data_IF_916501666913
#
_entry.id   IF_916501666913
#
_cell.length_a   1.000
_cell.length_b   1.000
_cell.length_c   1.000
_cell.angle_alpha   90.00
_cell.angle_beta   90.00
_cell.angle_gamma   90.00
#
_symmetry.space_group_name_H-M   'P 1'
#
loop_
_entity.id
_entity.type
_entity.pdbx_description
1 polymer ?
#
# COMPACT_ATOMS: atom_id res chain seq x y z
N UNK A 1 -23.97 -11.55 -13.31
CA UNK A 1 -24.66 -11.81 -15.12
C UNK A 1 -23.34 -11.77 -15.85
N UNK A 2 -22.36 -12.29 -15.76
CA UNK A 2 -21.36 -12.07 -16.53
C UNK A 2 -20.15 -13.80 -17.05
N UNK A 3 -21.35 -14.63 -16.50
CA UNK A 3 -20.54 -16.05 -16.53
C UNK A 3 -20.01 -16.89 -17.97
N UNK A 4 -20.73 -16.45 -18.90
CA UNK A 4 -20.66 -17.10 -20.23
C UNK A 4 -19.83 -16.48 -21.06
N UNK A 5 -19.51 -15.20 -20.85
CA UNK A 5 -18.91 -14.73 -22.37
C UNK A 5 -17.26 -15.02 -22.50
N UNK A 6 -16.98 -15.70 -23.66
CA UNK A 6 -15.72 -15.98 -24.02
C UNK A 6 -14.74 -15.16 -23.63
N UNK A 7 -14.96 -14.13 -23.97
CA UNK A 7 -13.46 -13.11 -23.69
C UNK A 7 -13.70 -12.91 -22.05
N UNK A 8 -14.76 -12.90 -21.33
CA UNK A 8 -14.22 -12.86 -19.78
C UNK A 8 -13.71 -14.68 -19.06
N UNK A 9 -14.13 -15.24 -19.75
CA UNK A 9 -13.59 -16.68 -19.36
C UNK A 9 -11.95 -16.90 -19.95
N UNK A 10 -11.38 -16.20 -21.21
CA UNK A 10 -10.13 -16.58 -21.54
C UNK A 10 -9.26 -15.11 -20.51
N UNK A 11 -9.96 -13.69 -20.22
CA UNK A 11 -9.32 -13.13 -19.25
C UNK A 11 -9.02 -13.84 -17.66
N UNK A 12 -10.50 -14.68 -17.40
CA UNK A 12 -9.96 -14.89 -16.01
C UNK A 12 -9.02 -16.44 -16.23
N UNK A 13 -9.04 -17.40 -17.20
CA UNK A 13 -8.05 -18.10 -16.87
C UNK A 13 -6.60 -17.87 -17.64
N UNK A 14 -6.52 -16.81 -18.56
CA UNK A 14 -5.17 -16.18 -18.29
C UNK A 14 -5.02 -15.90 -16.79
N UNK A 15 -5.23 -15.02 -16.48
CA UNK A 15 -5.19 -14.51 -14.76
C UNK A 15 -4.83 -15.77 -13.96
N UNK A 16 -5.35 -16.78 -14.08
CA UNK A 16 -5.41 -17.73 -13.47
C UNK A 16 -4.03 -18.27 -13.80
N UNK A 17 -3.81 -18.35 -15.03
CA UNK A 17 -2.56 -18.80 -15.87
C UNK A 17 -1.32 -17.55 -15.21
N UNK A 18 -0.94 -16.68 -14.88
CA UNK A 18 -0.57 -15.27 -14.48
C UNK A 18 0.12 -15.90 -12.65
N UNK A 19 -0.69 -16.44 -12.54
CA UNK A 19 -1.04 -16.75 -10.54
C UNK A 19 0.16 -17.64 -10.92
N UNK A 20 0.34 -18.45 -11.66
CA UNK A 20 1.43 -19.54 -11.74
C UNK A 20 2.37 -19.16 -12.45
N UNK A 21 2.75 -18.25 -13.29
CA UNK A 21 3.88 -17.27 -13.69
C UNK A 21 5.42 -18.17 -12.86
N UNK A 22 6.05 -18.36 -13.57
CA UNK A 22 7.24 -18.99 -12.67
C UNK A 22 8.47 -17.45 -12.93
N UNK A 23 9.10 -17.03 -11.54
CA UNK A 23 9.98 -15.97 -11.88
C UNK A 23 11.28 -16.68 -12.15
N UNK A 24 12.16 -16.35 -13.22
CA UNK A 24 13.28 -16.55 -13.33
C UNK A 24 14.20 -15.70 -13.08
N UNK A 25 15.31 -15.64 -12.24
CA UNK A 25 16.32 -15.48 -11.39
C UNK A 25 17.39 -15.62 -12.42
N UNK A 26 17.94 -14.75 -12.32
CA UNK A 26 19.69 -14.74 -12.84
C UNK A 26 20.47 -15.88 -12.61
N UNK A 27 21.28 -16.64 -13.02
CA UNK A 27 21.58 -18.29 -12.34
C UNK A 27 23.07 -18.18 -11.36
N UNK A 28 23.86 -17.42 -11.81
CA UNK A 28 24.77 -16.88 -10.89
C UNK A 28 24.11 -16.47 -8.78
N UNK A 29 23.10 -15.65 -9.57
CA UNK A 29 22.87 -14.85 -8.27
C UNK A 29 21.64 -15.51 -7.27
N UNK A 30 21.45 -16.47 -8.26
CA UNK A 30 20.67 -18.10 -7.44
C UNK A 30 21.17 -18.92 -6.79
N UNK A 31 22.57 -19.31 -7.60
CA UNK A 31 23.45 -20.34 -6.98
C UNK A 31 23.71 -19.70 -5.59
N UNK A 32 24.40 -18.63 -5.48
CA UNK A 32 24.99 -17.63 -4.47
C UNK A 32 23.82 -17.72 -3.55
N UNK A 33 22.47 -17.63 -3.48
CA UNK A 33 21.02 -17.71 -2.71
C UNK A 33 21.11 -18.51 -2.04
N UNK A 34 21.43 -19.81 -2.88
CA UNK A 34 20.84 -21.60 -2.78
C UNK A 34 22.47 -21.78 -1.75
N UNK A 35 23.26 -21.51 -1.80
CA UNK A 35 24.69 -21.55 -1.01
C UNK A 35 24.52 -20.76 0.09
N UNK A 36 24.06 -19.64 0.43
CA UNK A 36 23.90 -19.03 1.84
C UNK A 36 23.17 -19.66 2.49
N UNK A 37 21.56 -20.44 1.99
CA UNK A 37 20.69 -20.57 2.65
C UNK A 37 21.10 -22.40 2.97
N UNK A 38 21.24 -22.86 2.36
CA UNK A 38 22.06 -24.23 2.57
C UNK A 38 22.64 -24.17 3.83
N UNK A 39 24.09 -23.24 3.81
CA UNK A 39 25.18 -23.57 4.60
C UNK A 39 24.30 -22.68 6.04
N UNK A 40 23.35 -21.89 6.06
CA UNK A 40 22.85 -21.40 7.16
C UNK A 40 21.85 -22.11 7.71
N UNK A 41 21.01 -23.01 7.01
CA UNK A 41 20.23 -23.85 7.91
C UNK A 41 20.18 -25.45 7.78
N UNK A 42 19.63 -26.06 8.84
CA UNK A 42 19.70 -27.44 8.71
C UNK A 42 18.81 -28.06 8.16
N UNK A 43 19.52 -29.16 7.55
CA UNK A 43 18.37 -30.35 6.63
C UNK A 43 17.28 -30.73 7.67
N UNK A 44 15.70 -29.85 6.14
CA UNK A 44 14.52 -30.09 6.78
C UNK A 44 14.04 -28.83 7.63
N UNK A 45 14.88 -28.16 7.51
CA UNK A 45 13.92 -26.62 7.86
C UNK A 45 13.36 -26.02 7.15
N UNK A 46 12.09 -26.03 7.30
CA UNK A 46 10.58 -25.56 6.85
C UNK A 46 11.18 -23.98 5.70
N UNK A 47 11.52 -23.22 6.00
CA UNK A 47 12.12 -21.76 5.75
C UNK A 47 12.90 -21.94 4.38
N UNK A 48 14.01 -22.94 4.76
CA UNK A 48 14.87 -23.23 4.22
C UNK A 48 14.64 -23.42 2.40
N UNK A 49 14.02 -24.67 2.90
CA UNK A 49 12.78 -25.52 2.10
C UNK A 49 12.23 -24.23 1.17
N UNK A 50 11.11 -23.91 1.56
CA UNK A 50 10.50 -22.55 0.65
C UNK A 50 11.04 -21.39 0.02
N UNK A 51 12.42 -20.81 0.75
CA UNK A 51 13.38 -20.13 0.04
C UNK A 51 14.22 -20.88 -1.55
N UNK A 52 14.12 -22.02 -0.80
CA UNK A 52 15.05 -22.91 -1.99
C UNK A 52 13.86 -23.31 -3.26
N UNK A 53 13.05 -23.77 -2.65
CA UNK A 53 11.96 -23.82 -3.71
C UNK A 53 11.62 -22.55 -4.77
N UNK A 54 11.12 -21.69 -3.70
CA UNK A 54 11.33 -20.18 -4.71
C UNK A 54 12.49 -19.39 -5.63
N UNK A 55 13.58 -20.91 -5.46
CA UNK A 55 14.36 -20.56 -6.59
C UNK A 55 15.08 -21.81 -7.65
N UNK A 56 13.73 -22.64 -7.75
CA UNK A 56 13.76 -23.86 -8.28
C UNK A 56 12.88 -23.20 -9.56
N UNK A 57 13.06 -24.48 -10.37
CA UNK A 57 11.94 -25.03 -11.56
C UNK A 57 10.48 -25.02 -11.44
N UNK A 58 10.52 -25.11 -10.14
CA UNK A 58 9.21 -25.49 -10.03
C UNK A 58 8.40 -23.68 -9.32
N UNK A 59 8.93 -22.99 -9.23
CA UNK A 59 9.00 -21.92 -8.46
C UNK A 59 7.35 -21.56 -9.27
N UNK A 60 6.97 -20.70 -8.77
CA UNK A 60 5.22 -20.02 -8.67
C UNK A 60 5.23 -18.75 -8.08
N UNK A 61 4.55 -17.42 -9.26
CA UNK A 61 4.01 -16.64 -8.26
C UNK A 61 3.72 -16.63 -7.38
N UNK A 62 2.64 -17.30 -6.90
CA UNK A 62 1.63 -17.29 -5.72
C UNK A 62 2.30 -18.22 -4.73
N UNK A 63 3.17 -18.95 -4.48
CA UNK A 63 4.03 -19.04 -3.71
C UNK A 63 5.28 -18.20 -3.19
N UNK A 64 5.78 -17.58 -3.93
CA UNK A 64 6.87 -16.89 -3.91
C UNK A 64 5.75 -15.28 -2.86
N UNK A 65 4.78 -14.89 -3.57
CA UNK A 65 4.15 -13.90 -3.00
C UNK A 65 3.50 -14.19 -1.11
N UNK A 66 3.42 -15.82 -1.02
CA UNK A 66 2.92 -16.24 -0.10
C UNK A 66 4.18 -15.95 0.94
N UNK A 67 5.86 -16.78 0.40
CA UNK A 67 6.73 -16.75 1.28
C UNK A 67 6.85 -15.33 1.77
N UNK A 68 7.13 -14.00 0.66
CA UNK A 68 6.84 -12.56 1.06
C UNK A 68 6.59 -12.39 2.05
N UNK A 69 4.99 -12.58 2.23
CA UNK A 69 3.48 -12.04 3.20
C UNK A 69 4.37 -12.72 4.55
N UNK A 70 4.64 -14.23 4.35
CA UNK A 70 5.50 -14.44 5.78
C UNK A 70 6.71 -14.07 6.46
N UNK A 71 7.34 -13.25 5.19
CA UNK A 71 8.72 -12.37 5.67
C UNK A 71 8.16 -11.09 6.42
N UNK A 72 7.09 -10.76 6.33
CA UNK A 72 6.20 -9.29 6.64
C UNK A 72 7.13 -9.18 8.43
N UNK A 73 6.99 -8.20 8.60
CA UNK A 73 7.61 -8.12 10.13
C UNK A 73 6.00 -7.80 10.91
N UNK A 74 6.66 -7.91 11.95
CA UNK A 74 5.20 -7.55 13.73
C UNK A 74 4.65 -6.52 13.38
N UNK A 75 4.08 -6.07 12.76
CA UNK A 75 3.78 -4.72 12.35
C UNK A 75 3.17 -4.38 13.74
N UNK A 76 2.62 -4.58 14.63
CA UNK A 76 2.00 -4.29 15.73
C UNK A 76 3.29 -3.62 16.82
N UNK A 77 4.14 -4.84 16.94
CA UNK A 77 5.46 -4.81 17.65
C UNK A 77 5.82 -3.66 17.61
N UNK A 78 6.31 -3.35 15.95
CA UNK A 78 7.38 -2.24 15.22
C UNK A 78 6.33 -1.39 15.81
N UNK A 79 4.96 -0.91 15.56
CA UNK A 79 4.12 0.05 15.82
C UNK A 79 4.26 0.49 17.53
N UNK A 80 4.03 -0.28 18.07
CA UNK A 80 3.75 -0.23 19.27
C UNK A 80 4.97 0.52 20.32
N UNK A 81 6.83 0.22 19.60
CA UNK A 81 7.79 0.50 19.81
C UNK A 81 8.56 -0.61 20.65
N UNK A 82 8.20 -1.55 20.40
CA UNK A 82 8.62 -2.69 21.04
C UNK A 82 10.34 -2.92 21.32
N UNK A 83 11.31 -3.04 21.69
CA UNK A 83 12.25 -3.01 21.81
C UNK A 83 12.96 -4.37 20.88
N UNK A 84 12.42 -5.76 20.88
CA UNK A 84 12.55 -6.32 19.75
C UNK A 84 12.00 -6.66 18.92
N UNK A 85 11.66 -5.65 17.57
CA UNK A 85 10.15 -5.82 16.63
C UNK A 85 10.51 -6.94 16.18
N UNK A 86 11.52 -7.89 16.07
CA UNK A 86 11.44 -8.98 15.17
C UNK A 86 11.86 -10.21 16.07
N UNK A 87 10.59 -10.82 17.08
CA UNK A 87 10.67 -11.47 18.02
C UNK A 87 10.97 -13.04 16.90
N UNK A 88 10.16 -13.25 15.67
CA UNK A 88 10.28 -14.13 14.97
C UNK A 88 11.26 -14.21 14.44
N UNK A 89 12.90 -13.75 14.35
CA UNK A 89 13.68 -14.01 14.23
C UNK A 89 14.75 -14.17 14.93
N UNK A 90 14.59 -14.31 16.63
CA UNK A 90 15.33 -15.43 17.40
C UNK A 90 15.14 -16.55 17.21
N UNK A 91 14.33 -17.16 16.27
CA UNK A 91 14.31 -18.91 15.53
C UNK A 91 15.52 -18.96 14.87
N UNK A 92 15.52 -17.39 13.48
CA UNK A 92 16.80 -17.65 12.76
C UNK A 92 18.47 -17.83 12.95
N UNK A 93 18.67 -17.40 14.06
CA UNK A 93 20.15 -17.25 14.22
C UNK A 93 20.31 -16.27 12.99
N UNK A 94 21.88 -15.47 13.63
CA UNK A 94 22.58 -14.76 12.34
C UNK A 94 22.58 -15.24 10.97
N UNK A 95 23.16 -16.07 11.23
CA UNK A 95 23.19 -16.67 9.74
C UNK A 95 21.97 -16.82 8.87
N UNK A 96 21.02 -17.65 9.49
CA UNK A 96 19.80 -17.95 8.81
C UNK A 96 19.17 -16.49 8.40
N UNK A 97 19.37 -15.20 9.55
CA UNK A 97 18.61 -13.81 8.83
C UNK A 97 19.39 -13.45 7.66
N UNK A 98 20.79 -13.76 7.84
CA UNK A 98 21.71 -13.12 6.83
C UNK A 98 21.16 -13.79 5.17
N UNK A 99 21.05 -15.07 5.63
CA UNK A 99 20.88 -15.69 4.20
C UNK A 99 19.45 -15.54 3.60
N UNK A 100 18.34 -15.23 4.55
CA UNK A 100 16.73 -14.28 3.79
C UNK A 100 17.30 -13.06 3.82
N UNK A 101 17.97 -12.13 4.17
CA UNK A 101 18.36 -11.21 3.95
C UNK A 101 18.78 -11.17 2.08
N UNK A 102 19.61 -11.96 2.02
CA UNK A 102 20.24 -12.69 0.87
C UNK A 102 19.42 -12.70 -0.26
N UNK A 103 18.03 -13.51 0.17
CA UNK A 103 17.51 -13.92 -0.97
C UNK A 103 16.66 -12.50 -0.94
N UNK A 104 16.10 -12.12 -0.05
CA UNK A 104 15.15 -10.59 -0.03
C UNK A 104 16.11 -9.62 -1.24
N UNK A 105 17.19 -9.89 -1.03
CA UNK A 105 18.16 -8.37 -2.00
C UNK A 105 17.59 -8.84 -3.49
N UNK A 106 18.06 -10.26 -3.74
CA UNK A 106 17.92 -10.83 -5.15
C UNK A 106 16.11 -10.71 -5.37
N UNK A 107 15.35 -10.89 -5.07
CA UNK A 107 13.89 -10.53 -5.45
C UNK A 107 13.85 -9.17 -5.35
N UNK A 108 14.09 -8.48 -4.67
CA UNK A 108 14.23 -7.12 -4.92
C UNK A 108 15.19 -6.21 -6.32
N UNK A 109 16.05 -6.54 -6.64
CA UNK A 109 16.68 -6.42 -7.62
C UNK A 109 15.82 -7.15 -9.13
N UNK A 110 14.64 -7.78 -8.79
CA UNK A 110 14.09 -8.59 -9.71
C UNK A 110 13.54 -8.01 -10.88
N UNK A 111 13.19 -6.81 -10.84
CA UNK A 111 11.82 -5.82 -12.11
C UNK A 111 13.14 -5.40 -13.06
N UNK A 112 14.20 -5.76 -13.14
CA UNK A 112 15.21 -6.00 -14.42
C UNK A 112 15.82 -6.96 -14.93
N UNK A 113 15.68 -8.08 -14.04
CA UNK A 113 16.06 -9.53 -13.84
C UNK A 113 15.29 -10.32 -13.93
N UNK A 114 14.05 -10.64 -13.42
CA UNK A 114 13.14 -11.64 -13.71
C UNK A 114 12.71 -11.46 -14.69
N UNK A 115 12.80 -12.70 -15.79
CA UNK A 115 12.06 -13.18 -16.90
C UNK A 115 10.92 -13.49 -16.44
N UNK A 116 9.80 -13.74 -16.56
CA UNK A 116 8.18 -14.41 -16.41
C UNK A 116 7.84 -15.35 -17.56
N UNK A 117 7.80 -16.99 -17.49
CA UNK A 117 7.82 -17.96 -17.53
C UNK A 117 5.72 -17.99 -17.94
N UNK A 118 5.42 -17.30 -18.69
CA UNK A 118 3.69 -17.19 -18.85
C UNK A 118 3.17 -18.28 -19.32
N UNK A 119 2.35 -19.38 -18.89
CA UNK A 119 2.08 -20.71 -19.63
C UNK A 119 0.91 -19.66 -21.10
N UNK A 120 0.72 -18.93 -20.75
CA UNK A 120 -0.39 -18.63 -21.67
C UNK A 120 -0.52 -16.79 -22.11
N UNK A 121 -0.20 -16.57 -23.46
CA UNK A 121 -0.30 -14.84 -23.87
C UNK A 121 -1.71 -14.39 -23.67
N UNK A 122 -2.06 -13.53 -22.99
CA UNK A 122 -3.45 -12.60 -22.45
C UNK A 122 -3.81 -11.45 -23.82
N UNK A 123 -5.07 -11.42 -24.36
CA UNK A 123 -4.97 -10.27 -25.15
C UNK A 123 -4.46 -9.00 -24.46
N UNK A 124 -4.26 -8.46 -25.70
CA UNK A 124 -4.15 -6.41 -25.35
C UNK A 124 -2.87 -6.28 -24.31
N UNK A 125 -1.79 -7.27 -24.33
CA UNK A 125 -1.04 -6.59 -24.01
C UNK A 125 -0.77 -6.91 -22.60
N UNK A 126 -1.90 -6.95 -21.54
CA UNK A 126 -2.64 -7.25 -20.25
C UNK A 126 -1.87 -8.21 -19.41
N UNK A 127 -1.16 -9.55 -20.22
CA UNK A 127 -0.46 -9.89 -19.21
C UNK A 127 1.20 -9.30 -19.49
N UNK A 128 1.82 -8.57 -19.74
CA UNK A 128 2.94 -7.77 -19.75
C UNK A 128 2.74 -6.96 -18.46
N UNK A 129 1.73 -6.08 -18.53
CA UNK A 129 1.48 -5.21 -17.73
C UNK A 129 0.86 -5.82 -16.04
N UNK A 130 0.57 -6.94 -16.04
CA UNK A 130 0.06 -7.26 -14.83
C UNK A 130 1.58 -8.09 -14.41
N UNK A 131 2.64 -8.15 -15.23
CA UNK A 131 3.45 -9.29 -14.71
C UNK A 131 4.52 -7.67 -13.84
N UNK A 132 4.43 -6.65 -14.73
CA UNK A 132 5.11 -5.96 -14.76
C UNK A 132 4.48 -4.99 -13.32
N UNK A 133 3.17 -5.18 -12.71
CA UNK A 133 2.62 -4.55 -11.13
C UNK A 133 2.95 -5.75 -10.65
N UNK A 134 3.08 -6.92 -10.99
CA UNK A 134 3.80 -8.00 -9.82
C UNK A 134 5.04 -7.93 -9.56
N UNK A 135 6.17 -7.33 -10.59
CA UNK A 135 7.10 -7.25 -10.42
C UNK A 135 7.47 -5.63 -9.18
N UNK A 136 7.02 -4.72 -9.61
CA UNK A 136 7.02 -3.64 -8.78
C UNK A 136 6.39 -4.10 -6.79
N UNK A 137 5.24 -5.18 -6.95
CA UNK A 137 5.02 -5.58 -6.00
C UNK A 137 5.66 -6.49 -4.78
N UNK A 138 6.34 -7.37 -5.78
CA UNK A 138 7.41 -7.89 -4.75
C UNK A 138 8.57 -6.92 -4.56
N UNK A 139 8.88 -6.25 -5.78
CA UNK A 139 9.84 -5.26 -4.76
C UNK A 139 9.70 -4.66 -3.26
N UNK A 140 8.23 -4.23 -3.75
CA UNK A 140 7.93 -3.30 -2.42
C UNK A 140 7.94 -4.16 -1.00
N UNK A 141 7.18 -5.57 -1.52
CA UNK A 141 7.41 -6.45 -0.28
C UNK A 141 8.96 -6.88 0.15
N UNK A 142 9.59 -7.33 -0.89
CA UNK A 142 11.28 -7.15 -0.31
C UNK A 142 11.73 -6.29 0.16
N UNK A 143 11.68 -4.68 0.02
CA UNK A 143 11.62 -3.69 0.45
C UNK A 143 11.17 -3.41 1.64
N UNK A 144 10.04 -3.85 1.91
CA UNK A 144 9.70 -3.56 3.22
C UNK A 144 10.31 -4.90 4.59
N UNK A 145 10.24 -5.97 3.91
CA UNK A 145 11.15 -7.10 4.45
C UNK A 145 12.27 -6.39 5.10
N UNK A 146 13.24 -5.72 4.28
CA UNK A 146 14.67 -5.76 4.49
C UNK A 146 14.66 -4.64 5.71
N UNK A 147 14.00 -3.31 4.77
CA UNK A 147 14.18 -1.93 5.81
C UNK A 147 12.93 -2.62 7.39
N UNK A 148 12.17 -3.19 7.47
CA UNK A 148 11.45 -2.98 8.78
C UNK A 148 11.54 -4.68 8.94
N UNK A 149 12.52 -5.87 8.78
CA UNK A 149 12.37 -7.09 9.36
C UNK A 149 14.16 -7.04 9.69
N UNK A 150 14.95 -7.33 8.35
CA UNK A 150 15.61 -7.56 8.15
C UNK A 150 17.00 -6.46 8.16
N UNK A 151 16.59 -5.29 9.01
CA UNK A 151 17.47 -4.06 9.15
C UNK A 151 18.59 -4.16 10.02
N UNK A 152 18.68 -4.97 11.00
CA UNK A 152 19.86 -5.28 11.87
C UNK A 152 21.41 -5.66 11.57
N UNK A 153 21.21 -5.96 10.20
CA UNK A 153 22.31 -5.95 9.19
C UNK A 153 22.29 -5.03 8.54
N UNK A 154 23.62 -4.15 8.03
CA UNK A 154 23.71 -3.48 6.90
C UNK A 154 24.02 -4.40 5.72
N UNK A 155 22.81 -4.38 4.68
CA UNK A 155 23.35 -4.85 3.74
C UNK A 155 23.26 -4.35 2.41
N UNK A 156 24.04 -4.93 0.87
CA UNK A 156 23.65 -3.84 0.01
C UNK A 156 22.23 -3.60 -0.58
N UNK A 157 21.66 -4.81 -0.37
CA UNK A 157 20.03 -4.76 -0.74
C UNK A 157 18.97 -3.79 0.40
N UNK A 158 19.75 -3.65 1.91
CA UNK A 158 18.99 -2.62 2.48
C UNK A 158 19.28 -1.38 2.14
N UNK A 159 20.23 -0.96 2.24
CA UNK A 159 20.35 0.78 1.53
C UNK A 159 19.81 1.06 0.17
N UNK A 160 19.64 -0.39 -0.78
CA UNK A 160 18.92 -0.10 -1.69
C UNK A 160 17.72 -0.11 -1.61
N UNK A 161 17.29 -0.94 -0.54
CA UNK A 161 15.75 -0.48 -0.14
C UNK A 161 15.03 0.78 -0.03
N UNK A 162 16.25 0.86 1.31
CA UNK A 162 16.31 2.20 2.16
C UNK A 162 16.08 3.49 0.66
N UNK A 163 17.03 3.55 -0.43
CA UNK A 163 16.64 4.60 -1.22
C UNK A 163 15.38 4.22 -2.92
N UNK A 164 14.85 2.87 -2.68
CA UNK A 164 13.87 2.98 -3.22
C UNK A 164 12.78 3.75 -2.75
N UNK A 165 12.62 3.46 -1.29
CA UNK A 165 11.42 3.79 -0.35
C UNK A 165 11.98 5.35 -0.45
N UNK A 166 13.15 6.15 -0.19
CA UNK A 166 13.20 7.80 -0.14
C UNK A 166 12.44 8.02 -1.37
N UNK A 167 12.98 7.54 -2.58
CA UNK A 167 12.64 7.92 -3.93
C UNK A 167 10.95 7.66 -4.40
N UNK A 168 10.29 6.75 -3.35
CA UNK A 168 8.86 6.66 -4.02
C UNK A 168 7.52 7.31 -2.79
N UNK A 169 8.61 7.43 -1.33
CA UNK A 169 7.87 7.91 -0.40
C UNK A 169 7.93 9.77 -0.99
N UNK A 170 8.69 10.05 -1.28
CA UNK A 170 8.57 11.31 -1.16
C UNK A 170 8.64 11.97 -2.62
N UNK A 171 7.80 13.14 -3.18
CA UNK A 171 8.14 13.91 -4.51
C UNK A 171 7.75 15.11 -4.42
N UNK A 172 8.05 15.61 -5.38
CA UNK A 172 7.53 17.18 -5.70
C UNK A 172 5.99 17.23 -5.73
N UNK A 173 5.01 17.94 -5.43
CA UNK A 173 3.56 18.09 -5.68
C UNK A 173 3.06 18.28 -6.91
N UNK A 174 2.17 17.23 -7.27
CA UNK A 174 1.59 17.16 -8.62
C UNK A 174 1.58 18.39 -9.45
N UNK A 175 1.81 18.58 -10.49
CA UNK A 175 1.33 19.35 -11.15
C UNK A 175 -0.07 19.39 -11.74
N UNK A 176 -0.76 20.57 -11.02
CA UNK A 176 -2.63 20.79 -11.59
C UNK A 176 -2.97 20.76 -12.97
N UNK A 177 -3.95 20.53 -13.40
CA UNK A 177 -4.42 19.65 -14.73
C UNK A 177 -4.71 21.33 -15.30
N UNK A 178 -4.86 22.23 -14.47
CA UNK A 178 -5.37 23.79 -14.95
C UNK A 178 -5.71 24.82 -13.89
N UNK A 179 -6.21 25.74 -13.37
CA UNK A 179 -5.75 27.04 -12.81
C UNK A 179 -7.05 26.44 -11.46
N UNK A 180 -7.97 26.26 -12.28
CA UNK A 180 -9.13 26.05 -11.18
C UNK A 180 -8.58 24.69 -9.88
N UNK A 181 -7.85 23.55 -10.67
CA UNK A 181 -7.28 22.92 -9.52
C UNK A 181 -6.26 23.30 -8.86
N UNK A 182 -5.73 24.14 -9.50
CA UNK A 182 -4.29 24.43 -8.95
C UNK A 182 -4.86 25.84 -7.33
N UNK A 183 -5.75 26.62 -7.71
CA UNK A 183 -6.24 27.44 -6.66
C UNK A 183 -6.74 26.22 -5.70
N UNK A 184 -7.53 25.19 -5.84
CA UNK A 184 -8.03 24.40 -5.26
C UNK A 184 -6.92 23.96 -4.14
N UNK A 185 -6.36 23.26 -5.14
CA UNK A 185 -4.82 22.55 -4.48
C UNK A 185 -4.51 23.72 -3.37
N UNK A 186 -4.47 24.72 -3.91
CA UNK A 186 -3.27 26.07 -2.79
C UNK A 186 -4.10 26.25 -1.39
N UNK A 187 -5.75 25.79 -1.71
CA UNK A 187 -7.11 26.56 -0.53
C UNK A 187 -6.34 25.18 0.45
N UNK A 188 -6.31 23.72 -0.25
CA UNK A 188 -6.28 22.64 1.00
C UNK A 188 -4.97 22.76 1.26
N UNK A 189 -4.14 23.74 0.73
CA UNK A 189 -2.22 23.52 1.50
C UNK A 189 -2.75 24.57 2.63
N UNK A 190 -3.60 25.44 2.08
CA UNK A 190 -3.46 26.94 2.73
C UNK A 190 -4.19 26.13 4.71
N UNK A 191 -4.98 25.75 4.07
CA UNK A 191 -6.35 25.46 5.46
C UNK A 191 -5.71 24.27 6.63
N UNK A 192 -4.72 23.51 6.03
CA UNK A 192 -4.23 22.19 6.36
C UNK A 192 -2.46 22.36 7.17
N UNK A 193 -2.25 24.05 6.84
CA UNK A 193 -0.57 24.44 6.75
C UNK A 193 -0.25 23.50 8.19
N UNK A 194 -0.85 24.18 9.11
CA UNK A 194 -0.68 24.06 10.38
C UNK A 194 -1.16 23.11 11.03
N UNK A 195 -1.79 21.97 10.46
CA UNK A 195 -2.72 20.83 11.52
C UNK A 195 -1.47 20.25 11.76
N UNK A 196 -1.63 19.87 13.23
CA UNK A 196 -0.83 19.31 14.39
C UNK A 196 -0.37 17.70 13.40
N UNK A 197 0.64 17.28 13.17
CA UNK A 197 0.85 15.92 13.05
C UNK A 197 0.91 14.45 14.05
N UNK A 198 0.39 13.69 13.91
CA UNK A 198 -0.23 12.71 14.99
C UNK A 198 0.84 12.27 15.81
N UNK A 199 0.50 11.94 16.78
CA UNK A 199 1.34 10.99 17.90
C UNK A 199 1.67 10.13 17.39
N UNK A 200 3.13 9.35 17.93
CA UNK A 200 3.82 8.56 17.14
C UNK A 200 2.69 6.97 17.62
N UNK A 201 1.79 6.90 18.45
CA UNK A 201 0.95 6.01 18.76
C UNK A 201 -0.42 6.53 18.53
N UNK A 202 -1.07 7.37 17.53
CA UNK A 202 -2.10 7.88 17.60
C UNK A 202 -2.15 7.87 15.71
N UNK A 203 -2.09 7.25 15.16
CA UNK A 203 -1.62 6.68 13.62
C UNK A 203 -2.94 5.59 13.23
N UNK A 204 -2.89 4.73 14.12
CA UNK A 204 -4.05 4.21 13.74
C UNK A 204 -5.16 4.57 14.33
N UNK A 205 -6.62 3.97 13.84
CA UNK A 205 -7.74 3.74 14.45
C UNK A 205 -8.22 2.29 14.27
N UNK A 206 -8.06 1.65 14.48
CA UNK A 206 -8.11 0.35 14.21
C UNK A 206 -6.88 -0.73 14.98
N UNK A 207 -7.79 -1.82 15.78
CA UNK A 207 -6.50 -2.72 15.98
C UNK A 207 -6.66 -4.27 15.66
N UNK A 208 -7.84 -4.08 14.52
CA UNK A 208 -8.32 -5.65 13.81
C UNK A 208 -7.14 -5.74 12.76
N UNK A 209 -6.43 -6.74 13.09
CA UNK A 209 -5.30 -7.53 11.91
C UNK A 209 -4.06 -6.48 11.42
N UNK A 210 -2.95 -6.87 10.85
CA UNK A 210 -1.92 -5.99 10.52
C UNK A 210 -1.58 -5.04 9.79
N UNK A 211 -3.07 -5.03 9.04
CA UNK A 211 -2.75 -3.65 8.12
C UNK A 211 -2.81 -2.49 8.73
N UNK A 212 -3.61 -2.01 9.33
CA UNK A 212 -3.83 -0.58 10.21
C UNK A 212 -2.33 -0.54 10.76
N UNK A 213 -1.60 -1.75 11.29
CA UNK A 213 -0.30 -1.13 12.14
C UNK A 213 0.41 -1.20 10.80
N UNK A 214 0.41 -1.76 9.52
CA UNK A 214 1.56 -0.87 8.20
C UNK A 214 1.54 -0.36 8.02
N UNK A 215 0.13 0.43 7.63
CA UNK A 215 0.32 1.58 6.93
C UNK A 215 0.63 2.77 8.77
N UNK A 216 0.30 2.78 9.79
CA UNK A 216 0.78 3.30 10.82
C UNK A 216 2.18 4.02 10.58
N UNK A 217 3.10 2.29 10.76
CA UNK A 217 4.48 2.02 10.73
C UNK A 217 5.04 3.44 9.00
N UNK A 218 4.50 2.76 7.98
CA UNK A 218 4.64 3.41 7.13
C UNK A 218 4.16 5.37 6.84
N UNK A 219 3.48 5.70 7.87
CA UNK A 219 2.96 7.18 7.82
C UNK A 219 3.87 7.70 9.11
N UNK A 220 4.59 7.27 9.85
CA UNK A 220 4.83 7.47 10.98
C UNK A 220 6.00 8.81 10.63
N UNK A 221 6.12 9.83 11.38
CA UNK A 221 6.97 10.73 11.38
C UNK A 221 7.29 11.35 9.72
N UNK A 222 6.11 11.17 8.98
CA UNK A 222 5.43 11.87 7.51
C UNK A 222 5.28 13.36 7.58
N UNK A 223 5.68 13.83 6.51
CA UNK A 223 5.23 14.99 6.17
C UNK A 223 4.40 14.70 4.84
N UNK A 224 2.97 14.98 5.28
CA UNK A 224 2.03 15.20 4.42
C UNK A 224 2.32 15.83 2.97
N UNK A 225 2.87 16.82 3.25
CA UNK A 225 3.19 17.72 1.93
C UNK A 225 4.27 17.58 0.67
N UNK A 226 4.76 16.19 1.24
CA UNK A 226 5.83 15.67 0.64
C UNK A 226 5.65 14.47 0.12
N UNK A 227 4.59 13.82 0.33
CA UNK A 227 4.24 12.32 -0.07
C UNK A 227 3.83 12.20 -1.84
N UNK A 228 4.46 11.39 -1.79
CA UNK A 228 4.23 10.97 -4.12
C UNK A 228 2.89 10.24 -3.95
N UNK A 229 2.68 10.17 -5.35
CA UNK A 229 1.33 10.17 -5.89
C UNK A 229 2.04 7.98 -5.87
N UNK A 230 2.66 7.26 -5.60
CA UNK A 230 3.17 6.36 -5.71
C UNK A 230 2.59 5.74 -4.10
N UNK A 231 3.36 6.17 -3.70
CA UNK A 231 3.54 6.05 -2.11
C UNK A 231 1.59 6.28 -1.89
N UNK A 232 1.14 7.53 -1.84
CA UNK A 232 -0.76 7.50 -1.56
C UNK A 232 -1.40 6.00 -2.07
N UNK A 233 -0.88 5.98 -3.54
CA UNK A 233 -1.51 4.84 -4.08
C UNK A 233 -1.57 3.59 -3.20
N UNK A 234 -0.26 3.13 -3.31
CA UNK A 234 -0.40 1.65 -2.74
C UNK A 234 -0.64 1.88 -1.32
N UNK A 235 -1.04 2.97 -0.88
CA UNK A 235 -1.48 2.87 0.76
C UNK A 235 -3.20 3.78 0.62
N UNK A 236 -3.70 3.49 -0.15
CA UNK A 236 -5.00 3.51 -0.52
C UNK A 236 -5.75 3.66 0.92
N UNK A 237 -6.19 2.13 1.45
CA UNK A 237 -6.77 2.17 2.24
C UNK A 237 -6.09 2.29 3.59
N UNK A 238 -5.19 3.09 3.59
CA UNK A 238 -4.70 3.56 5.00
C UNK A 238 -5.55 4.78 5.50
N UNK A 239 -6.38 5.22 4.45
CA UNK A 239 -7.53 5.93 4.94
C UNK A 239 -8.15 5.33 5.41
N UNK A 240 -8.81 3.77 5.79
CA UNK A 240 -10.00 3.59 6.16
C UNK A 240 -9.66 3.36 7.98
N UNK A 241 -8.01 3.26 7.88
CA UNK A 241 -7.56 2.78 9.11
C UNK A 241 -7.36 3.70 10.37
N UNK A 242 -6.87 5.18 9.39
CA UNK A 242 -6.27 6.13 10.30
C UNK A 242 -7.35 6.40 11.52
N UNK A 243 -6.34 6.53 12.47
CA UNK A 243 -7.40 7.81 13.70
C UNK A 243 -7.72 8.89 13.09
N UNK A 244 -8.47 9.48 14.40
CA UNK A 244 -8.80 11.19 13.27
C UNK A 244 -7.72 11.85 13.62
N UNK A 245 -7.23 11.92 14.33
CA UNK A 245 -5.50 12.71 14.00
C UNK A 245 -4.81 12.37 13.00
N UNK A 246 -4.95 11.37 12.87
CA UNK A 246 -3.72 11.07 11.36
C UNK A 246 -4.83 11.04 9.89
N UNK A 247 -6.21 11.08 10.44
CA UNK A 247 -6.67 11.03 8.82
C UNK A 247 -6.70 12.47 8.74
N UNK A 248 -6.90 13.90 9.31
CA UNK A 248 -6.99 15.09 9.37
C UNK A 248 -6.12 15.36 8.82
N UNK A 249 -4.75 14.62 9.37
CA UNK A 249 -3.21 15.42 9.16
C UNK A 249 -3.26 14.49 7.80
N UNK A 250 -3.20 13.78 7.42
CA UNK A 250 -2.80 12.84 5.62
C UNK A 250 -3.65 13.19 4.95
N UNK A 251 -5.21 13.38 5.19
CA UNK A 251 -6.09 13.29 3.54
C UNK A 251 -5.78 14.56 2.85
N UNK A 252 -5.67 15.87 3.53
CA UNK A 252 -4.55 16.86 2.57
C UNK A 252 -3.85 16.14 1.27
N UNK A 253 -3.18 15.34 1.54
CA UNK A 253 -2.13 14.52 0.35
C UNK A 253 -3.02 13.96 -0.50
N UNK A 254 -3.70 13.29 0.16
CA UNK A 254 -4.44 12.32 -0.80
C UNK A 254 -6.15 13.55 -2.18
N UNK A 255 -6.58 14.62 -1.08
CA UNK A 255 -7.04 15.32 -1.98
C UNK A 255 -6.27 16.51 -3.05
N UNK A 256 -5.06 16.55 -2.98
CA UNK A 256 -4.24 17.66 -3.49
C UNK A 256 -3.73 16.21 -5.04
N UNK A 257 -3.43 15.16 -4.94
CA UNK A 257 -3.15 14.42 -5.25
C UNK A 257 -4.31 13.58 -6.60
N UNK A 258 -5.66 13.35 -5.74
CA UNK A 258 -6.64 13.11 -6.96
C UNK A 258 -6.99 14.28 -7.41
N UNK A 259 -7.08 15.72 -8.02
CA UNK A 259 -6.85 16.39 -8.16
C UNK A 259 -6.87 16.62 -10.03
N UNK A 260 -5.51 15.78 -9.85
CA UNK A 260 -5.24 15.49 -11.79
C UNK A 260 -5.81 14.45 -12.06
N UNK A 261 -6.63 13.67 -11.69
CA UNK A 261 -7.42 12.56 -12.46
C UNK A 261 -7.53 11.62 -11.38
N UNK A 262 -8.21 10.60 -11.54
CA UNK A 262 -8.52 9.27 -10.92
C UNK A 262 -7.09 8.31 -11.09
N UNK A 263 -6.29 8.37 -11.64
CA UNK A 263 -5.56 7.46 -11.98
C UNK A 263 -5.17 6.48 -10.96
N UNK A 264 -5.11 6.06 -9.85
CA UNK A 264 -4.80 5.53 -7.97
C UNK A 264 -5.70 4.78 -7.26
N UNK A 265 -5.05 4.38 -6.45
CA UNK A 265 -6.11 3.55 -5.79
C UNK A 265 -6.53 3.93 -5.09
N UNK A 266 -5.98 4.76 -4.17
CA UNK A 266 -7.33 5.77 -3.22
C UNK A 266 -8.09 6.55 -3.53
N UNK A 267 -9.10 6.19 -2.59
CA UNK A 267 -10.16 7.03 -2.82
C UNK A 267 -10.59 8.05 -1.64
N UNK A 268 -10.31 9.36 -1.73
CA UNK A 268 -10.80 10.32 -0.73
C UNK A 268 -11.74 10.84 -0.64
N UNK A 269 -12.72 10.62 -2.17
CA UNK A 269 -14.02 10.98 -2.25
C UNK A 269 -15.14 10.26 -1.05
N UNK A 270 -14.67 8.88 -1.19
CA UNK A 270 -15.39 7.44 -0.73
C UNK A 270 -15.15 8.11 1.17
N UNK A 271 -14.08 7.87 1.46
CA UNK A 271 -13.65 8.29 2.92
C UNK A 271 -13.78 9.72 3.46
N UNK A 272 -14.16 10.55 2.95
CA UNK A 272 -15.30 11.72 2.86
C UNK A 272 -16.61 11.94 3.15
N UNK A 273 -17.38 10.98 2.32
CA UNK A 273 -18.83 11.08 1.97
C UNK A 273 -19.22 9.45 2.69
N UNK A 274 -18.46 8.80 3.11
CA UNK A 274 -19.06 7.11 3.88
C UNK A 274 -19.63 7.91 5.42
N UNK A 275 -20.75 7.20 4.87
CA UNK A 275 -21.79 7.50 5.88
C UNK A 275 -22.56 8.18 6.67
N UNK A 276 -22.66 9.62 5.27
CA UNK A 276 -23.22 10.29 5.01
C UNK A 276 -24.58 10.06 4.29
N UNK A 277 -24.37 9.31 3.22
CA UNK A 277 -25.09 8.63 1.94
C UNK A 277 -26.51 7.81 3.07
N UNK A 278 -27.36 8.36 2.01
CA UNK A 278 -28.64 7.38 2.58
C UNK A 278 -28.45 5.74 2.35
N UNK A 279 -27.80 5.19 1.23
CA UNK A 279 -27.25 4.11 0.98
C UNK A 279 -26.47 3.52 2.31
N UNK A 280 -25.73 4.19 3.62
CA UNK A 280 -24.56 3.66 3.95
C UNK A 280 -25.37 3.38 5.21
N UNK A 281 -26.79 4.19 5.24
CA UNK A 281 -27.60 3.87 6.97
C UNK A 281 -27.91 2.52 6.85
N UNK A 282 -27.30 1.71 6.93
CA UNK A 282 -27.76 -0.45 7.03
C UNK A 282 -29.04 -0.21 7.97
N UNK A 283 -29.34 -1.23 8.22
CA UNK A 283 -30.58 -2.14 8.68
C UNK A 283 -30.40 -2.12 10.38
N UNK A 284 -31.54 -1.64 10.96
CA UNK A 284 -31.55 -1.65 12.44
C UNK A 284 -30.32 -2.35 13.25
N UNK A 285 -30.13 -2.21 13.94
CA UNK A 285 -28.42 -2.86 14.56
C UNK A 285 -27.38 -2.47 13.57
N UNK A 286 -27.64 -2.05 12.61
CA UNK A 286 -25.98 -2.39 11.72
C UNK A 286 -24.90 -0.93 12.75
N UNK A 287 -23.62 -1.02 12.19
CA UNK A 287 -22.73 -0.23 12.96
C UNK A 287 -23.83 1.22 12.70
N UNK A 288 -23.27 2.26 13.19
CA UNK A 288 -23.46 3.67 13.16
C UNK A 288 -22.62 4.58 12.16
N UNK A 289 -22.83 4.36 11.15
CA UNK A 289 -21.63 5.03 10.45
C UNK A 289 -21.73 6.21 10.05
N UNK A 290 -23.07 6.92 10.67
CA UNK A 290 -22.84 8.40 10.42
C UNK A 290 -22.36 8.96 11.40
N UNK A 291 -22.18 8.49 12.79
CA UNK A 291 -21.97 8.53 13.92
C UNK A 291 -20.50 8.63 13.88
N UNK A 292 -19.92 7.26 13.48
CA UNK A 292 -18.40 7.12 13.32
C UNK A 292 -17.86 8.39 12.42
N UNK A 293 -19.07 8.30 11.23
CA UNK A 293 -18.07 9.61 10.72
C UNK A 293 -18.02 10.53 10.90
N UNK A 294 -19.05 11.46 11.54
CA UNK A 294 -18.71 12.51 12.45
C UNK A 294 -18.14 12.34 13.66
N UNK A 295 -17.59 11.19 14.77
CA UNK A 295 -16.44 11.47 15.46
C UNK A 295 -14.98 11.54 14.42
N UNK A 296 -14.87 11.17 13.67
CA UNK A 296 -13.64 11.14 12.29
C UNK A 296 -13.41 12.47 12.30
N UNK A 297 -14.15 13.33 11.74
CA UNK A 297 -14.56 14.56 11.44
C UNK A 297 -14.67 15.73 12.24
N UNK A 298 -14.79 15.56 13.36
CA UNK A 298 -14.64 16.54 14.57
C UNK A 298 -13.46 16.98 14.85
N UNK A 299 -12.79 16.95 14.34
CA UNK A 299 -11.11 17.27 14.85
C UNK A 299 -11.02 18.36 13.80
N UNK A 300 -11.79 18.34 12.78
CA UNK A 300 -11.44 19.45 11.48
C UNK A 300 -11.58 21.13 12.11
N UNK A 301 -10.92 22.00 11.83
CA UNK A 301 -11.08 23.32 12.12
C UNK A 301 -12.30 23.99 10.83
N UNK A 302 -12.68 25.17 11.41
CA UNK A 302 -14.03 25.79 10.15
C UNK A 302 -12.83 26.28 8.94
N UNK A 303 -11.95 26.24 8.39
CA UNK A 303 -11.26 26.72 7.66
C UNK A 303 -10.89 24.70 6.65
N UNK A 304 -10.29 23.76 7.31
CA UNK A 304 -9.96 23.33 6.95
C UNK A 304 -11.31 22.05 6.68
N UNK A 305 -12.22 22.41 7.08
CA UNK A 305 -14.06 21.77 6.63
C UNK A 305 -14.33 22.64 5.45
N UNK A 306 -14.41 23.55 5.64
CA UNK A 306 -14.50 25.10 3.82
C UNK A 306 -13.96 24.21 3.07
N UNK A 307 -12.24 23.74 3.08
CA UNK A 307 -11.21 23.14 2.27
C UNK A 307 -11.90 21.88 1.59
N UNK A 308 -12.08 21.15 2.74
CA UNK A 308 -12.82 19.87 2.21
C UNK A 308 -14.21 19.64 1.40
N UNK A 309 -15.19 21.05 1.42
CA UNK A 309 -16.38 20.79 0.87
C UNK A 309 -16.24 21.86 -0.36
N UNK A 310 -15.13 22.44 -0.71
CA UNK A 310 -14.66 23.15 -1.75
C UNK A 310 -14.07 22.03 -2.70
N UNK A 311 -13.50 20.84 -2.05
CA UNK A 311 -12.95 19.71 -2.82
C UNK A 311 -14.00 18.82 -3.81
N UNK A 312 -14.92 18.24 -2.32
CA UNK A 312 -16.26 17.74 -2.48
C UNK A 312 -17.07 18.44 -3.73
N UNK A 313 -17.05 19.73 -3.31
CA UNK A 313 -18.06 20.32 -5.05
C UNK A 313 -17.18 20.29 -6.25
N UNK A 314 -16.06 20.20 -6.09
CA UNK A 314 -14.66 20.51 -7.21
C UNK A 314 -15.33 18.74 -8.03
N UNK A 315 -15.18 17.70 -7.41
CA UNK A 315 -15.33 16.36 -7.55
C UNK A 315 -16.76 16.28 -8.10
N UNK A 316 -17.59 16.66 -7.33
CA UNK A 316 -19.35 16.54 -8.15
C UNK A 316 -19.63 17.24 -9.36
N UNK A 317 -18.70 18.20 -9.83
CA UNK A 317 -18.45 19.12 -10.71
C UNK A 317 -17.99 18.43 -11.86
N UNK A 318 -17.60 17.54 -11.60
CA UNK A 318 -16.40 16.54 -12.41
C UNK A 318 -16.64 14.97 -12.67
N UNK A 319 -17.37 14.49 -11.72
CA UNK A 319 -17.90 13.00 -11.73
C UNK A 319 -18.74 12.74 -13.07
N UNK A 320 -18.26 12.02 -13.81
CA UNK A 320 -19.11 11.50 -15.10
C UNK A 320 -20.22 10.73 -14.81
N UNK A 321 -19.94 10.16 -13.40
CA UNK A 321 -21.26 9.03 -13.12
C UNK A 321 -22.04 9.95 -11.97
N UNK A 322 -22.32 11.05 -11.56
CA UNK A 322 -23.07 11.89 -10.70
C UNK A 322 -23.19 11.09 -9.40
N UNK A 323 -22.17 11.01 -8.97
CA UNK A 323 -22.24 10.41 -7.57
C UNK A 323 -23.22 11.35 -6.05
N UNK A 324 -24.25 10.72 -6.06
CA UNK A 324 -26.06 11.42 -4.82
C UNK A 324 -24.62 11.88 -3.90
N UNK A 325 -24.07 10.66 -3.52
CA UNK A 325 -23.50 10.39 -2.02
C UNK A 325 -22.54 11.86 -1.64
N UNK A 326 -21.95 12.35 -2.55
CA UNK A 326 -21.20 13.62 -2.60
C UNK A 326 -22.18 14.57 -1.98
N UNK A 327 -23.27 14.83 -2.93
CA UNK A 327 -24.08 15.68 -2.40
C UNK A 327 -25.15 15.97 -1.25
N UNK A 328 -25.20 14.45 -0.69
CA UNK A 328 -25.91 14.14 0.84
C UNK A 328 -24.93 14.66 1.53
N UNK A 329 -23.02 14.10 1.71
CA UNK A 329 -22.64 14.62 2.56
C UNK A 329 -22.40 15.80 2.74
N UNK A 330 -22.26 16.39 1.55
CA UNK A 330 -22.15 18.14 1.56
C UNK A 330 -23.06 18.51 2.06
N UNK A 331 -24.23 18.55 1.64
CA UNK A 331 -25.97 18.63 2.33
C UNK A 331 -26.35 18.47 4.22
N UNK A 332 -25.89 16.96 4.43
CA UNK A 332 -25.78 16.69 5.90
C UNK A 332 -24.80 17.07 7.05
N UNK A 333 -23.42 17.32 6.69
CA UNK A 333 -22.48 17.31 7.07
C UNK A 333 -21.38 18.69 6.77
N UNK A 334 -20.94 18.83 5.45
CA UNK A 334 -19.70 19.62 4.92
C UNK A 334 -20.10 20.76 5.37
N UNK A 335 -21.08 21.49 4.73
CA UNK A 335 -21.85 22.70 4.80
C UNK A 335 -22.69 23.31 5.88
N UNK A 336 -22.38 22.39 6.67
CA UNK A 336 -23.26 22.88 8.19
C UNK A 336 -22.44 23.36 9.36
#
# INVERSE_FOLDING_TARGET
>A
MFGDDPQYQAIADGLKALQKARPVFPSEASSRVRGAVEAAFAPGHKLAASLLAALGPEARRDSLQALLGGLKPDWASLYAGDADPHPQDRALGEAGARAVATFLELVFDAPGSVTWETPTPLPHGMAERELEGVAVQLRWQAAQALEWRFNRFETPGLTKARAFYAAHREAAAPKQPDIVAAELAGLIRNAFRDAPAPAPGDLSGSEEGDEPFEYAVEFRGRDWRGLSVEFLSRHGAALAFFSPAAFRYFIPAYMVHHLPGPRWNADPVFNLTHGFAEADKGAEGSLDWEAAARRRFAVFTPPERAAVAAFLAWCDAHDPFEDPRIREALASYWNR
#
